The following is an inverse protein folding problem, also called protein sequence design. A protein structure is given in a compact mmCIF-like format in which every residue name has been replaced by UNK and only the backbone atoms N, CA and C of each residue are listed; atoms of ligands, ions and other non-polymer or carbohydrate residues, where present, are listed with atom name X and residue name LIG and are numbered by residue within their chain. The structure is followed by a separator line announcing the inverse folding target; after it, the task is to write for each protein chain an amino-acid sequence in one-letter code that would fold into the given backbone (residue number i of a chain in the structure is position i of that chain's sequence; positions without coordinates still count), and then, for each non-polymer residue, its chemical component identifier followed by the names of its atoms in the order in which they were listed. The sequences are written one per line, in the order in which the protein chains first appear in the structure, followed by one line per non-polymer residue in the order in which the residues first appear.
data_IF_525202615698
#
_entry.id   IF_525202615698
#
_cell.length_a   1.000
_cell.length_b   1.000
_cell.length_c   1.000
_cell.angle_alpha   90.00
_cell.angle_beta   90.00
_cell.angle_gamma   90.00
#
_symmetry.space_group_name_H-M   'P 1'
#
loop_
_entity.id
_entity.type
_entity.pdbx_description
1 polymer ?
#
# COMPACT_ATOMS: atom_id res chain seq x y z
N UNK A 1 13.44 23.37 3.07
CA UNK A 1 13.80 24.73 2.57
C UNK A 1 13.84 25.78 3.27
N UNK A 2 15.42 26.56 3.23
CA UNK A 2 15.44 27.61 3.79
C UNK A 2 14.68 29.08 3.05
N UNK A 3 14.52 30.01 3.29
CA UNK A 3 14.15 31.36 3.01
C UNK A 3 14.15 32.12 3.82
N UNK A 4 14.82 33.20 3.28
CA UNK A 4 16.08 34.73 4.33
C UNK A 4 14.47 35.20 3.98
N UNK A 5 14.65 36.34 5.09
CA UNK A 5 13.29 37.34 4.91
C UNK A 5 14.26 38.52 4.44
N UNK A 6 13.32 40.06 3.96
CA UNK A 6 12.07 39.64 3.63
C UNK A 6 11.77 38.55 2.30
N UNK A 7 10.98 37.65 2.24
CA UNK A 7 10.66 36.16 1.45
C UNK A 7 10.32 36.93 0.28
N UNK A 8 10.95 36.38 -1.01
CA UNK A 8 9.97 36.83 -2.34
C UNK A 8 8.73 36.22 -2.49
N UNK A 9 8.35 35.93 -3.47
CA UNK A 9 7.34 35.28 -4.17
C UNK A 9 7.42 34.23 -4.83
N UNK A 10 8.25 34.23 -5.49
CA UNK A 10 8.75 33.28 -6.26
C UNK A 10 9.54 32.34 -5.66
N UNK A 11 10.38 32.52 -4.76
CA UNK A 11 10.97 31.28 -3.94
C UNK A 11 10.12 30.58 -3.32
N UNK A 12 9.17 31.33 -2.34
CA UNK A 12 7.98 30.83 -1.92
C UNK A 12 7.26 29.75 -2.61
N UNK A 13 6.76 30.47 -3.77
CA UNK A 13 5.83 29.55 -4.61
C UNK A 13 6.39 28.34 -4.67
N UNK A 14 7.77 28.14 -5.82
CA UNK A 14 8.33 27.11 -6.07
C UNK A 14 8.11 25.95 -4.35
N UNK A 15 9.48 26.42 -3.54
CA UNK A 15 8.76 25.59 -2.04
C UNK A 15 7.51 25.37 -1.94
N UNK A 16 6.87 25.71 -2.01
CA UNK A 16 4.78 25.50 -1.95
C UNK A 16 4.80 24.39 -2.80
N UNK A 17 5.20 24.77 -4.25
CA UNK A 17 5.18 23.65 -4.73
C UNK A 17 5.56 22.14 -4.39
N UNK A 18 6.65 22.42 -4.23
CA UNK A 18 7.47 21.14 -3.72
C UNK A 18 7.17 20.43 -2.86
N UNK A 19 6.81 21.07 -1.58
CA UNK A 19 6.15 20.67 -0.30
C UNK A 19 4.55 20.09 -0.74
N UNK A 20 3.99 20.76 -1.10
CA UNK A 20 2.75 19.79 -1.80
C UNK A 20 2.84 18.51 -2.56
N UNK A 21 4.12 18.62 -3.29
CA UNK A 21 3.85 17.20 -3.97
C UNK A 21 4.91 16.12 -3.17
N UNK A 22 5.24 16.49 -2.42
CA UNK A 22 6.24 15.47 -1.65
C UNK A 22 5.39 15.14 -0.61
N UNK A 23 4.07 16.15 -0.14
CA UNK A 23 3.17 15.51 0.83
C UNK A 23 2.15 14.84 0.59
N UNK A 24 1.69 15.04 -0.73
CA UNK A 24 0.68 14.22 -1.32
C UNK A 24 1.40 12.56 -1.31
N UNK A 25 2.55 12.30 -1.80
CA UNK A 25 2.93 10.98 -1.86
C UNK A 25 3.28 10.78 -0.80
N UNK A 26 3.63 11.43 0.59
CA UNK A 26 3.21 10.82 1.77
C UNK A 26 2.59 10.51 2.49
N UNK A 27 1.70 10.97 2.21
CA UNK A 27 0.21 11.05 2.82
C UNK A 27 -0.46 9.50 2.00
N UNK A 28 -0.06 9.80 0.63
CA UNK A 28 -0.73 7.95 0.42
C UNK A 28 0.03 6.99 0.68
N UNK A 29 1.29 6.91 1.05
CA UNK A 29 1.65 6.18 1.74
C UNK A 29 1.44 5.42 2.72
N UNK A 30 1.54 6.78 3.90
CA UNK A 30 1.20 6.70 5.19
C UNK A 30 -0.28 6.13 4.97
N UNK A 31 -1.43 6.53 4.21
CA UNK A 31 -3.00 5.57 4.25
C UNK A 31 -2.43 4.13 3.96
N UNK A 32 -1.77 3.67 2.74
CA UNK A 32 -1.35 2.47 2.73
C UNK A 32 -0.76 1.94 3.46
N UNK A 33 -0.09 2.40 4.92
CA UNK A 33 0.51 1.67 5.92
C UNK A 33 -0.71 1.47 6.64
N UNK A 34 -1.70 2.75 7.09
CA UNK A 34 -2.53 2.19 7.66
C UNK A 34 -3.85 1.32 7.50
N UNK A 35 -3.92 0.96 6.06
CA UNK A 35 -4.95 0.36 5.87
C UNK A 35 -3.96 -1.31 5.70
N UNK A 36 -2.72 -1.41 5.43
CA UNK A 36 -2.24 -2.31 6.22
C UNK A 36 -2.56 -2.82 7.51
N UNK A 37 -2.49 -2.10 8.52
CA UNK A 37 -2.33 -1.95 9.72
C UNK A 37 -3.61 -2.43 10.30
N UNK A 38 -4.85 -2.40 9.72
CA UNK A 38 -6.27 -2.92 9.79
C UNK A 38 -5.94 -4.61 9.16
N UNK A 39 -5.32 -5.21 8.90
CA UNK A 39 -5.43 -6.67 8.37
C UNK A 39 -5.01 -7.56 9.05
N UNK A 40 -5.77 -8.42 9.29
CA UNK A 40 -5.40 -9.26 10.20
C UNK A 40 -4.45 -10.41 10.10
N UNK A 41 -3.96 -11.09 11.66
CA UNK A 41 -2.71 -11.88 11.03
C UNK A 41 -2.71 -13.12 9.88
N UNK A 42 -4.03 -13.33 9.57
CA UNK A 42 -4.00 -14.62 8.53
C UNK A 42 -4.54 -13.92 7.35
N UNK A 43 -4.98 -12.47 7.29
CA UNK A 43 -4.56 -11.46 5.95
C UNK A 43 -3.59 -11.08 5.38
N UNK A 44 -2.56 -10.58 6.41
CA UNK A 44 -0.99 -9.91 6.24
C UNK A 44 -0.57 -11.17 6.10
N UNK A 45 -0.44 -12.57 6.50
CA UNK A 45 0.32 -13.82 6.01
C UNK A 45 -0.38 -14.31 4.33
N UNK A 46 -1.51 -14.27 3.79
CA UNK A 46 -2.09 -14.28 2.93
C UNK A 46 -1.30 -13.18 1.86
N UNK A 47 -0.96 -11.69 2.43
CA UNK A 47 -1.06 -10.46 1.30
C UNK A 47 0.66 -10.82 1.22
N UNK A 48 1.38 -11.17 2.03
CA UNK A 48 2.90 -11.53 1.72
C UNK A 48 3.18 -12.49 0.60
N UNK A 49 2.26 -13.60 0.76
CA UNK A 49 2.40 -14.75 -0.43
C UNK A 49 1.78 -14.42 -1.99
N UNK A 50 0.66 -13.65 -1.75
CA UNK A 50 0.62 -12.75 -3.03
C UNK A 50 2.04 -11.86 -3.89
N UNK A 51 2.18 -11.05 -2.94
CA UNK A 51 3.59 -10.36 -3.09
C UNK A 51 4.46 -11.61 -3.63
N UNK A 52 4.69 -12.53 -2.92
CA UNK A 52 6.13 -13.33 -3.74
C UNK A 52 5.15 -14.17 -5.16
N UNK A 53 4.07 -13.91 -5.70
CA UNK A 53 3.42 -13.86 -6.93
C UNK A 53 2.64 -15.41 -7.13
N UNK A 54 2.42 -15.90 -5.54
CA UNK A 54 1.66 -17.32 -5.34
C UNK A 54 0.36 -17.01 -6.15
N UNK A 55 0.46 -18.23 -6.68
CA UNK A 55 -1.29 -18.52 -7.25
C UNK A 55 -1.96 -19.09 -6.16
N UNK A 56 -3.35 -19.03 -6.16
CA UNK A 56 -3.81 -19.20 -4.88
C UNK A 56 -4.11 -20.94 -4.46
N UNK A 57 -3.47 -21.11 -5.83
CA UNK A 57 -3.41 -22.81 -4.79
C UNK A 57 -2.43 -23.20 -4.49
N UNK A 58 -1.44 -22.72 -4.81
CA UNK A 58 0.11 -22.77 -3.76
C UNK A 58 -0.21 -22.13 -2.44
N UNK A 59 -0.90 -20.87 -2.26
CA UNK A 59 -1.30 -20.36 -0.87
C UNK A 59 -2.16 -21.12 -0.48
N UNK A 60 -3.39 -21.75 -0.74
CA UNK A 60 -4.13 -22.80 -0.01
C UNK A 60 -3.55 -23.92 0.55
N UNK A 61 -2.49 -24.55 -0.49
CA UNK A 61 -1.77 -25.79 0.33
C UNK A 61 -0.67 -25.04 1.36
N UNK A 62 0.29 -23.63 1.01
CA UNK A 62 0.62 -23.45 2.13
C UNK A 62 0.05 -22.88 3.67
N UNK A 63 -0.78 -22.31 2.97
CA UNK A 63 -1.67 -21.65 4.59
C UNK A 63 -2.66 -23.00 4.77
N UNK A 64 -2.55 -24.34 4.51
CA UNK A 64 -3.66 -25.77 5.00
C UNK A 64 -5.02 -25.22 4.40
N UNK A 65 -5.77 -24.49 3.66
CA UNK A 65 -7.19 -24.26 3.48
C UNK A 65 -7.39 -24.80 1.75
N UNK A 66 -8.71 -24.53 2.10
CA UNK A 66 -9.64 -24.79 0.34
C UNK A 66 -9.23 -23.28 -0.40
N UNK A 67 -8.51 -23.82 -1.38
CA UNK A 67 -8.64 -22.54 -3.11
C UNK A 67 -9.83 -21.33 -2.47
N UNK A 68 -11.10 -21.87 -2.54
CA UNK A 68 -12.37 -20.97 -2.37
C UNK A 68 -11.46 -20.16 -1.17
N UNK A 69 -11.37 -20.66 0.50
CA UNK A 69 -11.04 -19.49 1.18
C UNK A 69 -9.96 -18.73 0.85
N UNK A 70 -8.87 -18.89 0.26
CA UNK A 70 -8.38 -18.30 -0.66
C UNK A 70 -8.57 -16.84 -1.28
N UNK A 71 -9.27 -17.09 -2.13
CA UNK A 71 -10.10 -16.27 -2.55
C UNK A 71 -11.19 -15.44 -1.95
N UNK A 72 -11.77 -15.77 -1.26
CA UNK A 72 -12.28 -14.85 -0.05
C UNK A 72 -11.65 -14.07 0.70
N UNK A 73 -10.31 -14.51 1.19
CA UNK A 73 -9.19 -13.95 2.31
C UNK A 73 -8.69 -12.55 0.76
N UNK A 74 -8.86 -13.15 -0.23
CA UNK A 74 -7.88 -12.38 -1.13
C UNK A 74 -8.89 -10.84 -1.63
N UNK A 75 -10.01 -11.42 -1.75
CA UNK A 75 -11.10 -10.05 -1.63
C UNK A 75 -11.43 -9.37 -0.73
N UNK A 76 -11.25 -9.97 0.69
CA UNK A 76 -11.31 -9.07 1.58
C UNK A 76 -9.85 -7.83 1.85
N UNK A 77 -9.05 -9.21 1.41
CA UNK A 77 -7.54 -8.34 1.66
C UNK A 77 -7.60 -7.06 0.62
N UNK A 78 -8.30 -7.14 -0.42
CA UNK A 78 -7.93 -6.06 -1.60
C UNK A 78 -9.34 -4.77 -1.44
N UNK A 79 -10.59 -5.39 -0.65
CA UNK A 79 -11.21 -4.44 -0.12
C UNK A 79 -10.45 -3.33 1.06
N UNK A 80 -10.00 -4.08 2.39
CA UNK A 80 -9.14 -2.98 2.94
C UNK A 80 -8.13 -2.95 2.70
N UNK A 81 -7.36 -2.95 1.64
CA UNK A 81 -6.35 -2.21 1.55
C UNK A 81 -6.86 -1.00 0.07
N UNK A 82 -8.41 -1.14 -0.33
CA UNK A 82 -8.57 -0.20 -1.40
C UNK A 82 -7.84 -0.56 -2.85
N UNK A 83 -8.01 -1.91 -2.93
CA UNK A 83 -6.96 -2.08 -4.72
C UNK A 83 -8.33 -2.83 -4.92
N UNK A 84 -8.13 -2.20 -6.33
CA UNK A 84 -9.28 -2.50 -7.91
C UNK A 84 -8.87 -3.88 -8.32
N UNK A 85 -7.29 -4.18 -8.34
CA UNK A 85 -6.89 -5.13 -9.10
C UNK A 85 -6.07 -6.30 -8.05
N UNK A 86 -5.56 -7.19 -9.17
CA UNK A 86 -4.42 -7.86 -8.08
C UNK A 86 -3.20 -7.25 -8.22
N UNK A 87 -2.96 -6.99 -9.46
CA UNK A 87 -1.66 -5.88 -9.28
C UNK A 87 -1.64 -4.39 -9.15
N UNK A 88 -2.89 -3.77 -8.40
CA UNK A 88 -2.95 -2.86 -7.63
C UNK A 88 -2.20 -3.37 -6.51
N UNK A 89 -2.86 -4.26 -5.79
CA UNK A 89 -2.60 -5.00 -4.86
C UNK A 89 -1.36 -5.53 -4.44
N UNK A 90 -0.77 -5.36 -5.03
CA UNK A 90 0.73 -6.12 -4.89
C UNK A 90 1.88 -4.65 -5.25
N UNK A 91 1.01 -3.99 -5.83
CA UNK A 91 2.09 -2.68 -6.21
C UNK A 91 1.92 -1.39 -5.07
N UNK A 92 1.25 -2.07 -4.21
CA UNK A 92 0.51 -1.12 -2.61
C UNK A 92 1.40 -1.71 -1.67
N UNK A 93 1.44 -3.04 -1.52
CA UNK A 93 2.35 -4.07 -0.84
C UNK A 93 3.27 -4.26 -0.72
N UNK A 94 3.87 -4.18 -2.53
CA UNK A 94 5.67 -4.17 -2.47
C UNK A 94 6.32 -3.06 -1.60
N UNK A 95 6.09 -2.05 -1.36
CA UNK A 95 6.63 -0.79 -0.77
C UNK A 95 6.49 -0.94 1.00
N UNK A 96 5.57 -1.83 1.17
CA UNK A 96 5.09 -2.15 2.40
C UNK A 96 6.10 -3.22 3.48
N UNK A 97 5.82 -4.20 2.68
CA UNK A 97 6.40 -5.56 3.13
C UNK A 97 7.81 -5.63 2.74
N UNK A 98 8.25 -4.97 1.96
CA UNK A 98 10.10 -4.89 1.51
C UNK A 98 10.60 -4.00 2.38
#
# INVERSE_FOLDING_TARGET
DFLQKPVSVKPLQTALEHGLAASGERFARQKNVDCYQQLTPKERELALLVVKGLMNREIAEIMNIAVRTVEVHRARVMEKMQAGSLAELVSILQPIIA
#
